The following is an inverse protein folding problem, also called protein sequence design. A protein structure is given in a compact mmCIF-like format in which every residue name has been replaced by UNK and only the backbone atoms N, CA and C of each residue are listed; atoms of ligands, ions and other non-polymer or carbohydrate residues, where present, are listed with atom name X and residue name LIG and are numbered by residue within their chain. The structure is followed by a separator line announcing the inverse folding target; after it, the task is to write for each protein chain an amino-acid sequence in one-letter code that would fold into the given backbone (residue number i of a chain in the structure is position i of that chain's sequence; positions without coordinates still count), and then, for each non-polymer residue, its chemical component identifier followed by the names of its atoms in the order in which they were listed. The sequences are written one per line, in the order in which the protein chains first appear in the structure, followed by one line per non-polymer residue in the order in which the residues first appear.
data_IF_130824637519
#
_entry.id   IF_130824637519
#
_cell.length_a   1.000
_cell.length_b   1.000
_cell.length_c   1.000
_cell.angle_alpha   90.00
_cell.angle_beta   90.00
_cell.angle_gamma   90.00
#
_symmetry.space_group_name_H-M   'P 1'
#
loop_
_entity.id
_entity.type
_entity.pdbx_description
1 polymer ?
#
# COMPACT_ATOMS: atom_id res chain seq x y z
N UNK A 1 -10.50 14.17 -7.38
CA UNK A 1 -9.68 13.77 -8.31
C UNK A 1 -10.44 12.33 -9.16
N UNK A 2 -9.84 12.41 -10.11
CA UNK A 2 -9.89 11.02 -10.93
C UNK A 2 -8.39 10.86 -11.59
N UNK A 3 -8.54 9.41 -11.24
CA UNK A 3 -6.79 8.90 -11.33
C UNK A 3 -6.43 8.57 -12.59
N UNK A 4 -7.86 8.89 -13.55
CA UNK A 4 -7.50 9.09 -15.09
C UNK A 4 -7.02 10.11 -15.84
N UNK A 5 -7.28 11.59 -14.95
CA UNK A 5 -6.60 12.32 -15.04
C UNK A 5 -5.17 12.66 -14.33
N UNK A 6 -5.00 12.16 -13.52
CA UNK A 6 -3.47 12.04 -13.39
C UNK A 6 -2.36 11.38 -14.26
N UNK A 7 -3.12 10.41 -14.83
CA UNK A 7 -2.25 9.45 -15.79
C UNK A 7 -2.01 10.25 -17.45
N UNK A 8 -3.09 10.87 -17.57
CA UNK A 8 -3.16 11.95 -18.75
C UNK A 8 -2.37 12.80 -18.44
N UNK A 9 -2.28 13.94 -17.47
CA UNK A 9 -1.22 14.90 -16.93
C UNK A 9 0.20 13.90 -16.94
N UNK A 10 0.45 13.09 -16.12
CA UNK A 10 1.70 12.36 -16.24
C UNK A 10 2.51 11.92 -17.90
N UNK A 11 1.26 12.17 -19.11
CA UNK A 11 1.43 11.51 -20.42
C UNK A 11 2.32 10.42 -20.32
N UNK A 12 3.34 10.40 -21.05
CA UNK A 12 5.12 10.30 -21.44
C UNK A 12 5.65 9.57 -20.74
N UNK A 13 5.57 9.99 -19.35
CA UNK A 13 6.28 8.89 -17.83
C UNK A 13 5.12 8.00 -17.95
N UNK A 14 4.00 8.21 -17.51
CA UNK A 14 3.14 7.10 -17.52
C UNK A 14 3.56 6.16 -18.28
N UNK A 15 3.06 6.31 -19.51
CA UNK A 15 3.57 5.26 -20.60
C UNK A 15 5.15 4.66 -20.70
N UNK A 16 6.12 5.57 -20.49
CA UNK A 16 7.17 4.71 -19.92
C UNK A 16 7.09 3.68 -18.65
N UNK A 17 6.62 3.85 -17.90
CA UNK A 17 6.50 3.04 -16.79
C UNK A 17 5.72 1.64 -16.98
N UNK A 18 4.30 1.71 -17.87
CA UNK A 18 3.75 0.95 -18.22
C UNK A 18 4.23 0.42 -19.15
N UNK A 19 5.33 0.47 -20.07
CA UNK A 19 5.87 -0.33 -21.27
C UNK A 19 7.64 -0.86 -20.11
N UNK A 20 7.78 -0.10 -19.28
CA UNK A 20 8.81 -1.16 -18.24
C UNK A 20 8.10 -2.23 -17.16
N UNK A 21 7.02 -1.98 -17.21
CA UNK A 21 6.21 -3.02 -16.45
C UNK A 21 6.14 -4.25 -17.51
N UNK A 22 5.58 -4.08 -18.82
CA UNK A 22 5.24 -5.17 -19.77
C UNK A 22 6.31 -5.59 -20.35
N UNK A 23 7.70 -4.94 -20.44
CA UNK A 23 8.99 -5.75 -20.90
C UNK A 23 9.69 -6.79 -19.84
N UNK A 24 9.57 -6.00 -18.73
CA UNK A 24 10.05 -6.74 -17.40
C UNK A 24 9.75 -7.58 -17.09
N UNK A 25 7.95 -8.21 -17.97
CA UNK A 25 8.04 -9.47 -17.38
C UNK A 25 7.58 -10.46 -18.49
N UNK A 26 7.79 -10.18 -19.24
CA UNK A 26 7.93 -11.07 -20.73
C UNK A 26 9.54 -12.19 -20.25
N UNK A 27 9.11 -13.12 -20.26
CA UNK A 27 10.05 -14.47 -19.77
C UNK A 27 9.88 -15.50 -20.86
N UNK A 28 9.12 -15.30 -21.97
CA UNK A 28 9.28 -16.97 -22.96
C UNK A 28 8.58 -17.73 -22.81
N UNK A 29 7.85 -18.16 -21.54
CA UNK A 29 7.00 -19.63 -21.32
C UNK A 29 5.84 -18.81 -21.40
N UNK A 30 5.27 -19.56 -21.66
CA UNK A 30 3.89 -19.38 -22.44
C UNK A 30 2.57 -18.96 -20.88
N UNK A 31 2.82 -20.21 -20.15
CA UNK A 31 1.92 -19.60 -18.57
C UNK A 31 2.23 -18.74 -18.15
N UNK A 32 3.45 -18.41 -18.00
CA UNK A 32 4.06 -17.19 -17.20
C UNK A 32 3.44 -16.09 -17.78
N UNK A 33 4.00 -15.74 -19.06
CA UNK A 33 3.80 -14.67 -20.16
C UNK A 33 2.28 -14.31 -19.84
N UNK A 34 1.21 -15.13 -20.03
CA UNK A 34 -0.07 -15.45 -20.34
C UNK A 34 -0.45 -14.84 -18.96
N UNK A 35 -0.29 -15.30 -17.45
CA UNK A 35 -0.75 -15.02 -16.16
C UNK A 35 -0.13 -13.58 -15.88
N UNK A 36 1.00 -12.86 -16.48
CA UNK A 36 1.33 -11.86 -16.17
C UNK A 36 0.33 -11.23 -16.87
N UNK A 37 0.34 -11.25 -18.18
CA UNK A 37 -0.45 -10.31 -18.96
C UNK A 37 -1.85 -10.17 -18.24
N UNK A 38 -2.67 -11.23 -17.81
CA UNK A 38 -3.74 -10.91 -16.67
C UNK A 38 -3.30 -10.33 -15.80
N UNK A 39 -2.72 -10.18 -15.00
CA UNK A 39 -2.16 -9.83 -13.65
C UNK A 39 -2.29 -7.97 -14.30
N UNK A 40 -1.33 -7.94 -15.44
CA UNK A 40 -1.15 -6.30 -15.53
C UNK A 40 -2.65 -5.89 -16.10
N UNK A 41 -3.84 -6.43 -16.66
CA UNK A 41 -4.83 -5.61 -17.00
C UNK A 41 -5.50 -5.74 -16.25
N UNK A 42 -5.46 -6.14 -14.62
CA UNK A 42 -6.19 -6.01 -13.48
C UNK A 42 -5.36 -4.96 -12.49
N UNK A 43 -4.42 -4.53 -12.83
CA UNK A 43 -3.78 -4.14 -11.95
C UNK A 43 -3.85 -2.87 -10.77
N UNK A 44 -5.28 -2.63 -10.98
CA UNK A 44 -6.14 -1.58 -10.24
C UNK A 44 -5.69 -0.22 -10.36
N UNK A 45 -5.27 0.61 -9.46
CA UNK A 45 -5.30 2.20 -9.52
C UNK A 45 -3.44 2.35 -10.02
N UNK A 46 -2.84 1.38 -9.50
CA UNK A 46 -1.88 1.83 -9.48
C UNK A 46 -1.02 3.06 -8.93
N UNK A 47 -1.18 3.54 -7.52
CA UNK A 47 -1.02 4.31 -6.55
C UNK A 47 0.28 4.96 -6.74
N UNK A 48 1.34 3.58 -6.73
CA UNK A 48 2.53 3.82 -6.16
C UNK A 48 3.73 4.33 -7.38
N UNK A 49 3.64 4.01 -8.55
CA UNK A 49 4.04 5.06 -9.47
C UNK A 49 3.72 5.99 -9.85
N UNK A 50 1.81 6.25 -9.50
CA UNK A 50 1.48 7.73 -9.84
C UNK A 50 2.46 8.55 -8.80
N UNK A 51 2.22 7.88 -7.45
CA UNK A 51 3.01 9.05 -6.36
C UNK A 51 4.69 9.03 -6.68
N UNK A 52 5.01 8.29 -7.55
CA UNK A 52 7.14 8.00 -7.87
C UNK A 52 6.69 9.56 -8.27
N UNK A 53 6.27 9.38 -9.47
CA UNK A 53 5.98 10.28 -11.30
C UNK A 53 6.19 12.05 -10.40
N UNK A 54 4.61 11.55 -9.40
CA UNK A 54 4.10 12.69 -9.04
C UNK A 54 5.18 13.66 -8.54
N UNK A 55 5.94 12.97 -7.27
CA UNK A 55 7.13 13.45 -6.52
C UNK A 55 7.95 13.78 -7.26
N UNK A 56 9.18 12.90 -8.26
CA UNK A 56 10.06 12.99 -8.88
C UNK A 56 9.79 14.80 -9.68
N UNK A 57 8.49 15.12 -10.25
CA UNK A 57 8.32 15.95 -11.26
C UNK A 57 8.32 17.08 -10.38
N UNK A 58 7.79 17.05 -9.16
CA UNK A 58 7.33 18.34 -7.64
C UNK A 58 8.87 18.38 -7.36
N UNK A 59 9.70 17.41 -7.29
CA UNK A 59 11.30 18.05 -6.58
C UNK A 59 11.48 18.87 -8.19
N UNK A 60 11.85 18.30 -9.08
CA UNK A 60 12.54 19.21 -10.21
C UNK A 60 11.89 20.68 -9.98
N UNK A 61 10.69 21.04 -10.20
CA UNK A 61 9.59 22.02 -10.14
C UNK A 61 10.40 22.62 -8.75
N UNK A 62 10.29 22.32 -7.94
CA UNK A 62 10.85 22.71 -6.38
C UNK A 62 12.38 23.23 -6.86
N UNK A 63 13.28 22.73 -7.56
CA UNK A 63 14.11 22.58 -7.37
C UNK A 63 14.92 23.83 -8.63
N UNK A 64 13.69 24.46 -9.33
CA UNK A 64 13.47 25.36 -10.82
C UNK A 64 14.47 25.00 -11.88
N UNK A 65 14.30 23.23 -12.10
CA UNK A 65 14.96 22.16 -13.02
C UNK A 65 13.72 21.95 -13.93
N UNK A 66 13.79 22.33 -15.10
CA UNK A 66 13.38 22.07 -16.69
C UNK A 66 13.59 20.62 -17.13
N UNK A 67 14.32 20.22 -16.46
CA UNK A 67 14.21 18.66 -17.35
C UNK A 67 13.59 17.65 -17.26
N UNK A 68 13.25 16.30 -17.82
CA UNK A 68 12.49 15.75 -17.91
C UNK A 68 12.90 14.50 -16.77
N UNK A 69 11.75 13.30 -16.45
CA UNK A 69 12.31 12.77 -15.79
C UNK A 69 13.29 11.70 -16.91
N UNK A 70 13.73 10.61 -16.27
CA UNK A 70 15.00 10.02 -17.07
C UNK A 70 14.46 8.05 -16.55
N UNK A 71 15.11 7.67 -17.31
CA UNK A 71 15.07 6.21 -17.49
C UNK A 71 15.17 5.26 -15.85
N UNK A 72 16.09 6.29 -14.80
CA UNK A 72 16.05 6.05 -13.78
C UNK A 72 14.91 5.89 -13.14
N UNK A 73 14.09 7.23 -12.71
CA UNK A 73 12.86 7.36 -11.97
C UNK A 73 11.61 6.53 -12.25
N UNK A 74 11.84 6.19 -13.60
CA UNK A 74 10.56 5.33 -14.33
C UNK A 74 11.07 3.72 -13.69
N UNK A 75 12.15 3.60 -13.96
CA UNK A 75 12.18 1.89 -13.15
C UNK A 75 12.00 2.02 -11.91
N UNK A 76 12.33 3.07 -10.87
CA UNK A 76 11.83 2.77 -9.40
C UNK A 76 10.85 3.07 -9.34
N UNK A 77 9.82 3.87 -10.33
CA UNK A 77 8.60 3.56 -10.29
C UNK A 77 7.52 2.08 -10.51
N UNK A 78 8.45 1.61 -11.48
CA UNK A 78 8.01 -0.20 -11.85
C UNK A 78 8.21 -0.55 -11.24
N UNK A 79 9.58 -0.98 -10.48
CA UNK A 79 9.80 -1.60 -9.37
C UNK A 79 9.21 -1.79 -8.21
N UNK A 80 8.44 -0.34 -7.86
CA UNK A 80 7.36 -0.60 -6.95
C UNK A 80 6.34 -1.13 -6.86
N UNK A 81 5.95 -0.63 -8.34
CA UNK A 81 4.89 -1.81 -8.54
C UNK A 81 4.91 -3.03 -8.60
N UNK A 82 5.76 -3.87 -8.90
CA UNK A 82 6.50 -5.21 -9.46
C UNK A 82 6.41 -5.39 -7.93
N UNK A 83 7.05 -5.01 -7.05
CA UNK A 83 7.31 -5.49 -5.54
C UNK A 83 6.08 -5.61 -5.19
N UNK A 84 5.05 -4.82 -4.90
CA UNK A 84 4.01 -4.78 -4.45
C UNK A 84 2.69 -5.80 -5.25
N UNK A 85 2.84 -5.82 -6.47
CA UNK A 85 2.07 -6.86 -6.86
C UNK A 85 2.65 -8.31 -6.68
N UNK A 86 3.97 -8.52 -6.23
CA UNK A 86 4.45 -9.68 -5.83
C UNK A 86 4.19 -10.00 -4.01
N UNK A 87 3.98 -9.13 -3.36
CA UNK A 87 3.53 -9.08 -1.89
C UNK A 87 1.90 -9.63 -2.43
N UNK A 88 1.04 -9.08 -2.98
CA UNK A 88 -0.43 -9.21 -3.28
C UNK A 88 -0.45 -11.01 -3.26
N UNK A 89 0.72 -11.66 -4.50
CA UNK A 89 0.40 -13.26 -4.94
C UNK A 89 1.08 -13.76 -3.90
N UNK A 90 2.16 -13.27 -2.83
CA UNK A 90 1.91 -13.83 -1.64
C UNK A 90 1.30 -14.33 -0.66
N UNK A 91 0.70 -13.00 -0.18
CA UNK A 91 -0.54 -12.67 0.29
C UNK A 91 -1.62 -13.87 -0.22
N UNK A 92 -1.84 -13.74 -0.93
CA UNK A 92 -3.46 -14.47 -1.60
C UNK A 92 -3.45 -16.10 -1.39
N UNK A 93 -2.08 -16.47 -1.18
CA UNK A 93 -1.62 -17.81 -0.57
C UNK A 93 -1.88 -17.91 0.58
N UNK A 94 -1.24 -16.70 1.67
CA UNK A 94 -1.02 -17.04 3.13
C UNK A 94 -2.31 -16.75 3.53
N UNK A 95 -3.06 -15.65 2.92
CA UNK A 95 -4.62 -15.88 3.40
C UNK A 95 -5.24 -16.65 2.86
N UNK A 96 -5.18 -17.66 1.55
CA UNK A 96 -5.92 -18.34 1.41
C UNK A 96 -6.92 -17.77 0.27
N UNK A 97 -7.43 -16.34 -0.15
CA UNK A 97 -7.92 -15.48 -0.73
C UNK A 97 -7.89 -16.32 -2.13
N UNK A 98 -9.54 -16.75 -2.32
CA UNK A 98 -10.15 -16.53 -3.97
C UNK A 98 -10.42 -15.57 -4.91
N UNK A 99 -10.31 -14.91 -4.06
CA UNK A 99 -11.36 -13.40 -5.15
C UNK A 99 -10.00 -12.03 -4.58
N UNK A 100 -9.57 -11.16 -5.31
CA UNK A 100 -9.14 -10.32 -5.19
C UNK A 100 -9.67 -9.03 -5.99
N UNK A 101 -10.29 -8.19 -5.99
CA UNK A 101 -10.75 -7.19 -6.69
C UNK A 101 -11.85 -7.29 -7.58
N UNK A 102 -12.38 -8.45 -7.08
CA UNK A 102 -13.55 -9.23 -7.43
C UNK A 102 -13.26 -10.35 -9.03
N UNK A 103 -12.12 -10.38 -9.20
CA UNK A 103 -11.00 -11.48 -9.81
C UNK A 103 -10.90 -12.52 -9.49
N UNK A 104 -11.14 -13.49 -9.84
CA UNK A 104 -10.14 -14.74 -9.15
C UNK A 104 -8.79 -14.71 -9.47
N UNK A 105 -8.17 -15.27 -7.87
CA UNK A 105 -6.81 -14.97 -7.40
C UNK A 105 -5.78 -16.04 -8.37
N UNK A 106 -4.53 -15.98 -8.69
CA UNK A 106 -3.65 -16.96 -9.09
C UNK A 106 -4.15 -18.00 -8.82
N UNK A 107 -3.74 -18.18 -7.15
CA UNK A 107 -4.06 -19.32 -6.15
C UNK A 107 -5.06 -20.02 -6.58
N UNK A 108 -6.62 -18.92 -6.58
CA UNK A 108 -7.85 -19.70 -6.94
C UNK A 108 -7.98 -20.60 -8.34
N UNK A 109 -6.84 -20.04 -9.35
CA UNK A 109 -7.09 -20.14 -10.96
C UNK A 109 -5.97 -21.55 -11.11
N UNK A 110 -4.86 -21.33 -10.52
CA UNK A 110 -3.34 -21.88 -11.07
C UNK A 110 -3.08 -22.58 -10.19
N UNK A 111 -3.82 -22.61 -8.60
CA UNK A 111 -2.91 -23.34 -7.69
C UNK A 111 -1.92 -22.35 -7.28
N UNK A 112 -2.20 -22.59 -4.99
CA UNK A 112 -0.54 -21.88 -4.45
C UNK A 112 0.80 -21.76 -5.00
N UNK A 113 0.83 -22.92 -5.44
CA UNK A 113 2.12 -23.03 -6.08
C UNK A 113 2.52 -21.60 -7.36
N UNK A 114 1.93 -21.89 -8.25
CA UNK A 114 2.06 -21.11 -9.41
C UNK A 114 2.15 -19.61 -8.83
N UNK A 115 1.00 -19.07 -8.09
CA UNK A 115 1.10 -17.93 -7.38
C UNK A 115 2.40 -17.33 -6.72
N UNK A 116 2.93 -18.28 -5.83
CA UNK A 116 4.53 -18.47 -4.99
C UNK A 116 5.11 -18.30 -6.26
N UNK A 117 5.59 -18.81 -7.13
CA UNK A 117 6.50 -18.75 -8.29
C UNK A 117 6.42 -17.45 -9.07
N UNK A 118 5.02 -17.36 -9.75
CA UNK A 118 4.99 -15.57 -10.27
C UNK A 118 5.21 -14.69 -9.11
N UNK A 119 4.92 -14.67 -7.64
CA UNK A 119 5.74 -13.81 -7.24
C UNK A 119 6.97 -13.67 -6.77
N UNK A 120 7.30 -14.73 -6.41
CA UNK A 120 9.16 -14.74 -6.92
C UNK A 120 9.64 -14.13 -8.25
N UNK A 121 9.11 -14.42 -9.60
CA UNK A 121 9.47 -13.95 -10.68
C UNK A 121 9.32 -12.26 -10.38
N UNK A 122 8.00 -11.76 -10.13
CA UNK A 122 7.76 -10.08 -10.27
C UNK A 122 8.74 -9.66 -9.22
N UNK A 123 9.10 -9.91 -7.78
CA UNK A 123 10.17 -9.60 -6.84
C UNK A 123 11.69 -9.64 -7.56
N UNK A 124 12.09 -10.82 -8.18
CA UNK A 124 13.46 -10.72 -8.94
C UNK A 124 13.52 -9.44 -10.43
N UNK A 125 12.04 -9.27 -11.24
CA UNK A 125 12.03 -8.58 -11.73
C UNK A 125 12.32 -6.82 -10.96
N UNK A 126 11.40 -6.53 -9.91
CA UNK A 126 11.66 -5.20 -9.11
C UNK A 126 13.29 -5.37 -8.68
N UNK A 127 13.73 -6.34 -8.41
CA UNK A 127 15.21 -6.48 -8.06
C UNK A 127 16.20 -6.03 -9.11
N UNK A 128 15.72 -6.50 -10.39
CA UNK A 128 16.63 -6.40 -11.73
C UNK A 128 16.38 -4.47 -12.20
N UNK A 129 14.87 -4.19 -12.15
CA UNK A 129 15.09 -2.46 -12.50
C UNK A 129 15.40 -1.93 -11.12
N UNK A 130 15.89 -2.20 -10.05
CA UNK A 130 16.71 -1.38 -9.05
C UNK A 130 17.87 -1.26 -9.73
N UNK A 131 18.67 -2.36 -9.71
CA UNK A 131 20.09 -2.76 -10.08
C UNK A 131 20.24 -1.80 -11.55
N UNK A 132 19.63 -2.02 -12.34
CA UNK A 132 19.57 -1.23 -13.90
C UNK A 132 20.55 -2.40 -14.85
N UNK A 133 20.53 -1.80 -15.87
CA UNK A 133 21.44 -2.53 -17.05
C UNK A 133 23.44 -2.12 -17.07
N UNK A 134 23.47 -1.19 -16.39
CA UNK A 134 25.13 -0.31 -16.13
C UNK A 134 25.10 0.26 -15.27
N UNK A 135 26.68 -0.47 -14.21
CA UNK A 135 27.02 0.26 -13.22
C UNK A 135 26.90 1.77 -13.11
N UNK A 136 26.33 2.34 -13.88
CA UNK A 136 26.10 3.81 -13.76
C UNK A 136 24.80 4.25 -13.48
N UNK A 137 24.05 2.87 -13.56
CA UNK A 137 22.41 3.06 -13.03
C UNK A 137 22.41 2.42 -11.54
N UNK A 138 23.41 2.13 -11.02
CA UNK A 138 23.60 1.24 -9.72
C UNK A 138 23.57 2.56 -8.45
N UNK A 139 22.66 2.37 -7.66
CA UNK A 139 22.60 3.37 -6.35
C UNK A 139 22.58 2.68 -5.12
N UNK A 140 23.78 2.30 -4.34
CA UNK A 140 23.57 1.68 -3.21
C UNK A 140 22.58 2.01 -2.39
N UNK A 141 22.31 3.19 -2.20
CA UNK A 141 21.36 3.81 -1.43
C UNK A 141 20.07 3.23 -1.68
N UNK A 142 19.53 3.63 -2.72
CA UNK A 142 18.00 2.81 -3.23
C UNK A 142 18.04 1.25 -2.94
N UNK A 143 19.01 0.36 -3.51
CA UNK A 143 19.09 -1.43 -3.46
C UNK A 143 19.23 -1.24 -2.01
N UNK A 144 19.37 -0.77 -0.64
CA UNK A 144 19.30 -0.73 0.84
C UNK A 144 18.01 -0.49 0.79
N UNK A 145 17.12 0.69 0.52
CA UNK A 145 15.78 1.14 0.75
C UNK A 145 15.12 -0.03 0.80
N UNK A 146 14.93 -0.51 -0.79
CA UNK A 146 14.34 -1.14 -1.27
C UNK A 146 14.21 -2.71 -0.61
N UNK A 147 15.19 -3.68 0.37
CA UNK A 147 15.73 -4.29 0.99
C UNK A 147 15.30 -4.27 2.47
N UNK A 148 14.80 -2.90 2.78
CA UNK A 148 15.09 -2.50 3.97
C UNK A 148 13.13 -2.99 3.94
N UNK A 149 12.91 -1.91 2.58
CA UNK A 149 11.11 -2.49 2.53
C UNK A 149 10.62 -3.45 2.58
N UNK A 150 11.37 -4.37 2.16
CA UNK A 150 11.19 -6.27 2.15
C UNK A 150 11.18 -6.86 3.13
N UNK A 151 12.05 -6.25 4.26
CA UNK A 151 12.42 -7.12 5.47
C UNK A 151 11.12 -6.53 6.29
N UNK A 152 10.99 -5.61 6.22
CA UNK A 152 9.99 -4.72 6.60
C UNK A 152 8.23 -5.10 6.15
N UNK A 153 7.98 -5.69 5.20
CA UNK A 153 7.32 -6.31 4.44
C UNK A 153 6.51 -7.79 5.52
N UNK A 154 8.01 -8.46 5.67
CA UNK A 154 7.95 -9.77 6.04
C UNK A 154 8.02 -9.83 7.78
N UNK A 155 8.01 -8.98 7.99
CA UNK A 155 8.51 -8.45 10.07
C UNK A 155 7.17 -8.13 9.64
N UNK A 156 6.06 -7.37 8.86
CA UNK A 156 4.75 -6.94 9.96
C UNK A 156 3.72 -8.04 9.88
N UNK A 157 4.08 -8.62 8.82
CA UNK A 157 2.97 -9.56 8.39
C UNK A 157 2.99 -11.44 9.56
N UNK A 158 4.61 -11.02 10.01
CA UNK A 158 4.77 -11.89 11.16
C UNK A 158 4.35 -11.31 12.46
N UNK A 159 4.53 -9.95 12.39
CA UNK A 159 3.76 -9.49 13.93
C UNK A 159 2.20 -9.31 13.69
N UNK A 160 1.55 -9.04 12.58
CA UNK A 160 0.16 -9.68 12.63
C UNK A 160 -0.25 -10.77 12.86
N UNK A 161 0.22 -11.71 12.58
CA UNK A 161 -0.15 -13.20 12.77
C UNK A 161 0.03 -13.18 14.26
N UNK A 162 1.40 -13.42 14.55
CA UNK A 162 1.43 -13.01 16.11
C UNK A 162 0.78 -12.31 16.94
N UNK A 163 0.40 -10.91 16.93
CA UNK A 163 -0.87 -10.14 17.59
C UNK A 163 -2.09 -10.93 17.55
N UNK A 164 -2.53 -11.48 16.21
CA UNK A 164 -3.79 -11.94 15.87
C UNK A 164 -3.74 -13.09 17.10
N UNK A 165 -2.72 -13.54 16.79
CA UNK A 165 -2.88 -15.00 18.43
C UNK A 165 -3.31 -14.60 19.67
N UNK A 166 -2.62 -13.65 19.66
CA UNK A 166 -2.61 -13.30 21.23
C UNK A 166 -3.35 -12.64 21.67
N UNK A 167 -4.43 -11.47 20.36
CA UNK A 167 -5.30 -10.47 20.65
C UNK A 167 -4.54 -9.65 21.92
N UNK A 168 -3.84 -9.10 21.54
CA UNK A 168 -3.20 -8.16 22.69
C UNK A 168 -2.60 -6.85 21.83
N UNK A 169 -3.16 -6.83 20.44
CA UNK A 169 -2.44 -5.73 19.69
C UNK A 169 -2.67 -3.62 20.31
N UNK A 170 -1.98 -3.31 20.95
CA UNK A 170 -1.87 -1.74 21.27
C UNK A 170 -2.23 -0.98 19.86
N UNK A 171 -1.93 -0.18 20.08
CA UNK A 171 -2.21 1.13 19.17
C UNK A 171 -0.87 1.41 18.45
N UNK A 172 0.53 0.92 19.90
CA UNK A 172 1.52 1.21 19.16
C UNK A 172 2.16 0.12 18.10
N UNK A 173 1.60 -1.21 18.56
CA UNK A 173 1.98 -2.28 17.90
C UNK A 173 1.07 -2.63 16.44
N UNK A 174 -0.67 -1.67 16.54
CA UNK A 174 -0.91 -1.60 15.24
C UNK A 174 -0.46 -0.51 14.09
N UNK A 175 -0.09 0.88 14.97
CA UNK A 175 0.69 1.50 13.65
C UNK A 175 1.96 0.66 13.12
N UNK A 176 2.74 0.04 14.22
CA UNK A 176 4.29 -0.46 13.44
C UNK A 176 3.40 -1.80 12.29
N UNK A 177 2.46 -2.23 12.62
CA UNK A 177 2.34 -2.94 11.30
C UNK A 177 1.75 -2.10 10.34
N UNK A 178 0.84 -1.23 10.42
CA UNK A 178 0.27 -0.77 9.19
C UNK A 178 1.53 -0.21 8.33
N UNK A 179 2.71 0.09 9.34
CA UNK A 179 3.74 0.72 8.84
C UNK A 179 4.40 0.05 7.93
N UNK A 180 4.77 -1.19 8.46
CA UNK A 180 5.69 -2.27 7.22
C UNK A 180 5.05 -2.78 6.26
N UNK A 181 3.32 -3.23 6.52
CA UNK A 181 2.63 -3.71 5.48
C UNK A 181 2.72 -3.15 4.25
N UNK A 182 2.02 -1.49 4.67
CA UNK A 182 1.38 -0.66 3.68
C UNK A 182 2.35 0.58 3.45
N UNK A 183 2.55 1.70 4.30
CA UNK A 183 3.43 2.87 4.44
C UNK A 183 4.90 2.67 4.27
N UNK A 184 5.62 1.93 4.28
CA UNK A 184 7.18 1.31 3.97
C UNK A 184 7.17 1.11 2.30
N UNK A 185 6.19 0.83 1.83
CA UNK A 185 6.21 0.46 0.28
C UNK A 185 5.78 2.11 -0.49
N UNK A 186 5.15 2.66 0.50
CA UNK A 186 4.52 4.24 0.27
C UNK A 186 6.15 5.00 -0.04
N UNK A 187 6.79 5.02 1.30
CA UNK A 187 7.89 5.95 1.77
C UNK A 187 8.99 5.20 0.79
N UNK A 188 8.99 3.98 0.45
CA UNK A 188 10.31 3.48 -0.67
C UNK A 188 10.13 4.61 -2.29
N UNK A 189 8.94 4.35 -2.64
CA UNK A 189 7.82 4.78 -3.67
C UNK A 189 8.44 6.26 -3.90
N UNK A 190 7.99 6.96 -2.50
CA UNK A 190 8.70 8.95 -2.81
C UNK A 190 9.90 9.05 -2.47
N UNK A 191 10.08 8.11 -1.46
CA UNK A 191 11.88 8.49 -1.38
C UNK A 191 12.92 8.04 -2.21
N UNK A 192 13.06 7.37 -3.41
CA UNK A 192 13.12 6.82 -4.36
C UNK A 192 13.50 7.84 -5.84
N UNK A 193 11.86 7.97 -5.93
CA UNK A 193 12.06 9.16 -6.79
C UNK A 193 12.44 10.35 -6.34
N UNK A 194 11.98 10.99 -5.39
CA UNK A 194 13.09 11.95 -5.10
C UNK A 194 14.68 12.03 -5.38
N UNK A 195 15.11 10.57 -4.86
CA UNK A 195 16.26 10.11 -5.26
C UNK A 195 16.51 10.20 -6.83
N UNK A 196 16.23 9.85 -7.38
CA UNK A 196 16.13 9.65 -9.19
C UNK A 196 16.33 10.82 -9.78
N UNK A 197 16.36 11.95 -8.68
CA UNK A 197 16.27 13.38 -9.68
C UNK A 197 17.37 14.35 -8.69
N UNK A 198 17.82 13.24 -8.07
CA UNK A 198 19.48 14.25 -7.11
C UNK A 198 18.83 15.18 -5.91
N UNK A 199 16.89 15.06 -5.30
CA UNK A 199 16.04 16.33 -4.83
C UNK A 199 17.44 16.46 -3.35
N UNK A 200 17.11 17.76 -2.98
CA UNK A 200 17.31 18.39 -1.61
C UNK A 200 17.42 17.38 -0.42
N UNK A 201 17.84 17.03 0.35
CA UNK A 201 17.80 16.09 1.69
C UNK A 201 16.32 16.91 2.19
N UNK A 202 16.46 17.96 2.38
CA UNK A 202 15.01 18.53 2.45
C UNK A 202 13.69 18.18 1.68
N UNK A 203 13.83 17.81 0.58
CA UNK A 203 12.57 17.61 -0.10
C UNK A 203 12.65 15.96 -0.10
N UNK A 204 13.72 15.16 0.02
CA UNK A 204 13.69 13.93 0.34
C UNK A 204 13.35 13.26 1.47
N UNK A 205 13.25 14.41 2.90
CA UNK A 205 12.64 13.97 4.16
C UNK A 205 11.32 14.37 3.81
N UNK A 206 10.49 15.91 3.00
CA UNK A 206 9.07 16.10 2.86
C UNK A 206 8.77 14.87 2.12
N UNK A 207 9.17 13.98 0.94
CA UNK A 207 8.82 13.58 0.35
C UNK A 207 8.52 11.85 0.90
N UNK A 208 9.18 11.27 2.30
CA UNK A 208 8.88 10.34 3.00
C UNK A 208 8.04 10.21 3.80
N UNK A 209 7.75 11.77 4.47
CA UNK A 209 7.02 12.07 5.26
C UNK A 209 5.60 11.97 5.09
N UNK A 210 5.44 12.84 3.82
CA UNK A 210 4.18 12.72 3.19
C UNK A 210 3.95 11.27 2.49
N UNK A 211 4.47 10.35 2.19
CA UNK A 211 4.28 8.95 1.73
C UNK A 211 4.42 8.06 2.93
N UNK A 212 4.53 7.99 4.15
CA UNK A 212 4.05 7.51 5.13
C UNK A 212 2.86 7.82 5.79
N UNK A 213 2.19 9.09 5.71
CA UNK A 213 1.23 9.64 6.00
C UNK A 213 0.40 9.12 5.25
N UNK A 214 0.67 9.23 4.33
CA UNK A 214 -0.84 9.22 3.13
C UNK A 214 -0.77 7.04 3.21
N UNK A 215 0.34 6.34 3.40
CA UNK A 215 0.37 4.94 3.84
C UNK A 215 -0.28 4.41 5.09
N UNK A 216 -0.17 5.39 6.46
CA UNK A 216 -1.15 5.53 7.20
C UNK A 216 -2.64 5.86 6.96
N UNK A 217 -3.10 6.40 6.51
CA UNK A 217 -4.30 6.91 5.79
C UNK A 217 -4.85 6.23 5.01
N UNK A 218 -4.01 5.77 4.03
CA UNK A 218 -4.37 4.55 2.78
C UNK A 218 -4.95 3.15 4.09
N UNK A 219 -4.19 2.83 4.69
CA UNK A 219 -4.85 1.55 5.58
C UNK A 219 -5.80 1.91 6.67
N UNK A 220 -5.74 2.86 7.44
CA UNK A 220 -7.04 3.40 8.31
C UNK A 220 -8.04 3.08 7.48
N UNK A 221 -8.17 3.48 6.26
CA UNK A 221 -8.97 3.74 5.49
C UNK A 221 -9.73 2.52 4.55
N UNK A 222 -9.02 1.41 4.47
CA UNK A 222 -9.29 0.16 4.16
C UNK A 222 -10.00 -0.59 5.49
N UNK A 223 -9.45 -0.24 6.64
CA UNK A 223 -9.61 -0.63 8.03
C UNK A 223 -11.44 -0.30 8.18
N UNK A 224 -11.39 1.11 8.11
CA UNK A 224 -12.79 1.46 8.41
C UNK A 224 -13.60 0.68 7.04
N UNK A 225 -13.55 0.76 5.74
CA UNK A 225 -14.18 0.12 4.98
C UNK A 225 -14.60 -1.31 5.18
N UNK A 226 -13.88 -2.15 6.11
CA UNK A 226 -14.16 -3.45 6.35
C UNK A 226 -15.68 -3.22 7.30
N UNK A 227 -15.51 -2.40 7.76
CA UNK A 227 -16.57 -2.23 9.04
C UNK A 227 -17.67 -1.64 8.01
N UNK A 228 -17.63 -0.72 7.15
CA UNK A 228 -18.93 0.64 6.86
C UNK A 228 -19.16 -0.14 5.88
N UNK A 229 -18.52 -0.65 4.81
CA UNK A 229 -18.80 -1.40 2.89
C UNK A 229 -19.86 -1.69 3.08
N UNK A 230 -20.50 -1.34 1.73
CA UNK A 230 -21.77 -1.79 1.55
C UNK A 230 -21.29 -2.95 0.99
N UNK A 231 -22.56 -4.16 0.86
CA UNK A 231 -22.29 -5.54 0.28
C UNK A 231 -21.96 -5.33 -1.65
N UNK A 232 -22.45 -4.24 -1.72
CA UNK A 232 -22.68 -3.82 -3.06
C UNK A 232 -20.61 -4.03 -4.07
N UNK A 233 -19.56 -4.62 -3.39
CA UNK A 233 -18.07 -5.10 -3.70
C UNK A 233 -18.32 -6.05 -3.50
N UNK A 234 -19.07 -7.13 -3.21
CA UNK A 234 -18.80 -8.47 -2.93
C UNK A 234 -17.68 -9.20 -2.25
N UNK A 235 -17.28 -8.53 -1.18
CA UNK A 235 -16.59 -8.84 0.04
C UNK A 235 -17.64 -9.04 1.14
N UNK A 236 -17.44 -9.70 2.19
CA UNK A 236 -18.40 -10.12 3.14
C UNK A 236 -17.56 -8.79 4.48
N UNK A 237 -18.80 -8.35 5.26
CA UNK A 237 -18.39 -7.14 6.15
C UNK A 237 -17.26 -8.13 7.29
N UNK A 238 -16.42 -7.52 7.86
CA UNK A 238 -15.67 -7.57 9.19
C UNK A 238 -14.58 -8.80 9.06
N UNK A 239 -13.95 -8.73 7.66
CA UNK A 239 -12.97 -9.74 7.20
C UNK A 239 -11.61 -9.66 8.43
N UNK A 240 -11.32 -8.66 8.76
CA UNK A 240 -10.29 -8.27 9.44
C UNK A 240 -10.64 -8.65 10.73
N UNK A 241 -12.22 -8.62 11.65
CA UNK A 241 -12.44 -9.38 12.75
C UNK A 241 -12.41 -10.87 12.58
N UNK A 242 -12.93 -11.92 11.58
CA UNK A 242 -13.06 -12.73 11.14
C UNK A 242 -11.63 -13.70 11.31
N UNK A 243 -10.55 -12.67 10.88
CA UNK A 243 -9.17 -13.14 11.17
C UNK A 243 -8.34 -12.69 12.46
N UNK A 244 -9.20 -12.58 13.32
CA UNK A 244 -8.52 -12.25 14.65
C UNK A 244 -7.75 -10.77 14.73
N UNK A 245 -7.86 -10.09 13.74
CA UNK A 245 -6.79 -8.72 12.96
C UNK A 245 -7.85 -7.36 14.30
N UNK A 246 -6.79 -6.89 15.31
CA UNK A 246 -7.40 -6.41 15.71
C UNK A 246 -7.06 -4.69 15.13
N UNK A 247 -8.04 -3.96 14.19
CA UNK A 247 -7.79 -2.98 13.57
C UNK A 247 -8.25 -1.20 14.17
N UNK A 248 -7.82 -0.49 13.54
CA UNK A 248 -7.96 0.71 14.26
C UNK A 248 -9.60 1.06 14.56
N UNK A 249 -10.35 0.57 14.20
CA UNK A 249 -12.15 0.77 14.47
C UNK A 249 -12.21 -0.20 15.73
N UNK A 250 -11.70 -0.88 15.70
CA UNK A 250 -11.96 -1.61 17.26
C UNK A 250 -11.10 -1.34 18.61
N UNK A 251 -9.66 -1.31 18.08
CA UNK A 251 -9.06 -0.42 18.97
C UNK A 251 -9.64 1.01 19.77
N UNK A 252 -10.49 1.71 18.86
CA UNK A 252 -11.25 3.19 19.38
C UNK A 252 -11.72 2.52 20.15
N UNK A 253 -13.36 1.51 19.69
CA UNK A 253 -14.13 1.21 20.46
C UNK A 253 -14.13 0.67 21.57
N UNK A 254 -13.11 -0.04 21.86
CA UNK A 254 -12.15 -0.30 23.84
C UNK A 254 -11.40 0.71 24.28
N UNK A 255 -11.23 1.73 23.79
CA UNK A 255 -10.57 3.03 24.32
C UNK A 255 -11.86 3.71 24.11
N UNK A 256 -12.96 4.06 23.46
CA UNK A 256 -14.46 4.71 24.38
C UNK A 256 -15.26 3.93 25.36
N UNK A 257 -14.61 2.21 25.30
CA UNK A 257 -15.51 1.49 26.16
C UNK A 257 -14.16 0.55 27.29
N UNK A 258 -13.62 1.03 27.99
CA UNK A 258 -12.24 0.49 28.52
C UNK A 258 -13.08 -0.93 29.63
N UNK A 259 -13.92 -0.65 30.11
CA UNK A 259 -14.68 -1.74 30.81
C UNK A 259 -15.09 -2.85 29.94
N UNK A 260 -15.25 -2.86 28.83
CA UNK A 260 -15.70 -4.12 27.94
C UNK A 260 -14.43 -4.68 27.26
N UNK A 261 -12.89 -3.77 27.12
CA UNK A 261 -11.99 -3.84 26.77
C UNK A 261 -11.59 -5.43 26.15
N UNK A 262 -11.26 -5.99 27.96
CA UNK A 262 -10.63 -7.21 28.17
C UNK A 262 -11.71 -8.45 27.76
N UNK A 263 -13.09 -7.85 28.03
CA UNK A 263 -14.07 -9.42 27.04
C UNK A 263 -13.96 -9.34 25.93
N UNK A 264 -13.91 -8.04 24.85
CA UNK A 264 -13.74 -8.10 23.47
C UNK A 264 -12.70 -8.70 23.33
N UNK A 265 -11.49 -8.77 23.83
CA UNK A 265 -10.30 -9.37 23.49
C UNK A 265 -10.30 -10.79 23.45
N UNK A 266 -10.92 -11.25 24.86
CA UNK A 266 -11.63 -12.56 24.94
C UNK A 266 -12.17 -13.47 23.28
N UNK A 267 -13.00 -12.59 23.31
CA UNK A 267 -14.06 -12.90 22.61
C UNK A 267 -13.43 -13.23 20.94
N UNK A 268 -12.07 -12.18 20.72
CA UNK A 268 -11.56 -11.98 19.21
C UNK A 268 -10.37 -13.56 19.08
N UNK A 269 -9.89 -13.62 20.51
CA UNK A 269 -8.99 -15.19 21.10
C UNK A 269 -10.06 -16.35 20.29
N UNK A 270 -11.23 -16.41 20.50
CA UNK A 270 -12.48 -17.72 20.63
C UNK A 270 -12.98 -17.45 19.26
N UNK A 271 -12.72 -16.64 18.22
CA UNK A 271 -13.35 -16.59 16.85
C UNK A 271 -13.20 -17.60 16.31
N UNK A 272 -11.79 -18.46 16.17
CA UNK A 272 -12.01 -19.94 15.82
C UNK A 272 -12.91 -21.15 15.69
N UNK A 273 -13.26 -21.21 16.94
CA UNK A 273 -14.10 -22.04 17.70
C UNK A 273 -15.58 -21.45 18.16
N UNK A 274 -15.73 -19.94 18.03
CA UNK A 274 -17.36 -19.26 17.90
C UNK A 274 -17.57 -18.11 16.97
N UNK A 275 -17.51 -18.76 15.65
CA UNK A 275 -17.47 -17.61 14.58
C UNK A 275 -18.74 -16.31 14.82
N UNK A 276 -19.33 -16.55 15.72
CA UNK A 276 -20.66 -15.71 16.09
C UNK A 276 -19.98 -14.27 16.86
N UNK A 277 -18.83 -14.81 17.45
CA UNK A 277 -18.19 -13.85 18.33
C UNK A 277 -17.60 -12.28 17.07
N UNK A 278 -17.55 -13.29 15.67
CA UNK A 278 -17.64 -11.63 15.00
C UNK A 278 -18.45 -10.23 14.62
N UNK A 279 -19.40 -11.22 14.63
CA UNK A 279 -20.51 -10.23 14.90
C UNK A 279 -21.06 -9.06 16.04
N UNK A 280 -20.78 -9.86 16.81
CA UNK A 280 -21.36 -9.14 18.11
C UNK A 280 -19.78 -8.06 18.44
N UNK A 281 -19.04 -8.49 17.81
CA UNK A 281 -17.95 -7.49 17.51
C UNK A 281 -17.70 -6.48 16.77
N UNK A 282 -18.37 -6.59 15.53
CA UNK A 282 -18.58 -5.66 14.71
C UNK A 282 -19.27 -4.56 14.74
N UNK A 283 -20.88 -5.14 16.01
CA UNK A 283 -21.59 -4.53 16.23
C UNK A 283 -20.96 -3.89 17.72
N UNK A 284 -20.18 -4.73 18.79
CA UNK A 284 -19.63 -3.55 19.55
C UNK A 284 -19.04 -2.47 19.01
N UNK A 285 -17.67 -2.42 17.51
CA UNK A 285 -17.36 -1.20 17.14
C UNK A 285 -18.08 -0.21 16.69
N UNK A 286 -19.80 -0.55 15.72
CA UNK A 286 -20.59 0.53 15.62
C UNK A 286 -21.19 1.26 17.07
N UNK A 287 -21.41 0.64 17.99
CA UNK A 287 -22.02 0.93 18.96
C UNK A 287 -21.10 1.70 19.90
N UNK A 288 -19.87 1.75 19.43
CA UNK A 288 -19.08 2.33 20.66
C UNK A 288 -17.98 3.06 19.88
N UNK A 289 -18.46 4.15 18.57
CA UNK A 289 -17.92 4.81 17.99
C UNK A 289 -16.45 4.65 17.33
N UNK A 290 -15.88 3.48 17.14
CA UNK A 290 -14.84 2.96 16.81
C UNK A 290 -14.37 3.48 15.68
N UNK A 291 -15.23 3.33 14.64
CA UNK A 291 -15.44 3.96 13.36
C UNK A 291 -15.31 5.56 12.78
N UNK A 292 -15.92 6.03 14.01
CA UNK A 292 -15.91 7.74 14.36
C UNK A 292 -14.12 7.44 14.70
N UNK A 293 -13.90 7.20 15.20
CA UNK A 293 -12.33 7.33 16.21
C UNK A 293 -11.14 7.25 14.94
N UNK A 294 -11.49 6.22 14.39
CA UNK A 294 -10.70 5.65 13.27
C UNK A 294 -10.72 6.77 11.85
N UNK A 295 -11.81 7.14 11.81
CA UNK A 295 -12.43 8.46 11.03
C UNK A 295 -11.64 9.95 10.94
N UNK A 296 -11.24 9.97 12.45
CA UNK A 296 -10.67 10.89 12.89
C UNK A 296 -9.21 10.93 12.86
N UNK A 297 -8.53 9.52 13.09
CA UNK A 297 -7.23 9.30 13.33
C UNK A 297 -6.81 9.45 11.77
N UNK A 298 -7.66 8.80 10.74
CA UNK A 298 -7.12 9.05 9.30
C UNK A 298 -6.64 10.47 9.04
N UNK A 299 -8.02 11.53 9.41
CA UNK A 299 -8.22 12.82 8.53
C UNK A 299 -6.87 13.52 9.30
N UNK A 300 -6.45 13.32 10.48
CA UNK A 300 -5.38 13.69 10.96
C UNK A 300 -3.92 13.51 10.36
N UNK A 301 -3.89 12.28 9.94
CA UNK A 301 -2.56 11.52 8.82
C UNK A 301 -3.26 12.49 7.62
N UNK A 302 -4.29 13.02 7.18
CA UNK A 302 -4.09 12.97 5.45
C UNK A 302 -3.68 14.66 5.75
N UNK A 303 -3.97 15.44 7.25
CA UNK A 303 -3.65 16.65 7.36
C UNK A 303 -1.91 16.79 7.28
N UNK A 304 -1.52 16.15 7.89
CA UNK A 304 0.01 15.96 8.16
C UNK A 304 0.54 15.18 6.48
N UNK A 305 0.09 14.77 6.09
CA UNK A 305 0.35 14.42 4.77
C UNK A 305 0.45 15.80 3.84
N UNK A 306 -0.49 16.72 3.78
CA UNK A 306 -0.62 17.86 3.21
C UNK A 306 0.80 18.63 3.72
N UNK A 307 0.63 18.71 4.86
CA UNK A 307 1.13 19.51 5.77
C UNK A 307 2.77 19.18 5.37
N UNK A 308 3.56 17.78 5.08
CA UNK A 308 4.53 17.48 4.94
C UNK A 308 4.86 18.43 3.47
N UNK A 309 4.09 18.57 2.19
CA UNK A 309 4.26 19.20 1.22
C UNK A 309 4.63 20.61 0.97
N UNK A 310 4.63 21.51 2.38
CA UNK A 310 5.05 22.87 2.49
C UNK A 310 6.22 22.95 1.97
N UNK A 311 7.04 21.87 2.00
CA UNK A 311 8.70 21.96 1.61
C UNK A 311 8.83 22.20 0.32
N UNK A 312 7.93 21.43 -0.77
CA UNK A 312 7.86 21.90 -2.01
C UNK A 312 7.07 23.28 -2.80
N UNK A 313 7.56 23.70 -3.50
CA UNK A 313 7.44 25.10 -4.19
C UNK A 313 6.04 24.67 -4.92
N UNK A 314 5.48 25.83 -5.56
CA UNK A 314 3.89 25.55 -6.22
C UNK A 314 3.75 24.90 -7.34
N UNK A 315 3.26 23.99 -7.78
CA UNK A 315 3.63 23.49 -8.75
C UNK A 315 2.24 22.22 -8.72
N UNK A 316 1.73 22.70 -10.05
CA UNK A 316 0.44 21.23 -10.24
C UNK A 316 0.91 20.31 -9.66
N UNK A 317 2.13 19.37 -9.63
CA UNK A 317 2.25 18.15 -9.17
C UNK A 317 1.98 18.01 -7.11
N UNK A 318 2.25 19.23 -7.05
CA UNK A 318 1.89 19.40 -5.54
C UNK A 318 0.48 19.03 -5.14
N UNK A 319 -0.45 20.25 -6.17
CA UNK A 319 -1.97 20.02 -5.67
C UNK A 319 -2.30 18.38 -6.01
N UNK A 320 -2.05 17.87 -7.19
CA UNK A 320 -1.69 16.52 -7.36
C UNK A 320 -2.16 15.51 -6.51
N UNK A 321 -0.93 15.77 -6.13
CA UNK A 321 -0.53 15.04 -4.61
C UNK A 321 -1.05 15.46 -2.86
N UNK A 322 -1.61 16.51 -3.12
CA UNK A 322 -2.60 17.36 -2.16
C UNK A 322 -4.12 16.48 -2.43
N UNK A 323 -4.62 16.34 -3.56
CA UNK A 323 -5.63 16.23 -4.50
C UNK A 323 -6.05 14.37 -3.87
N UNK A 324 -4.45 13.35 -3.88
CA UNK A 324 -4.45 12.16 -3.87
C UNK A 324 -4.45 12.38 -2.26
N UNK A 325 -4.12 12.88 -0.91
CA UNK A 325 -4.22 12.80 -0.20
C UNK A 325 -5.96 12.65 0.52
N UNK A 326 -6.31 13.93 0.05
CA UNK A 326 -8.50 14.06 0.12
C UNK A 326 -8.72 12.72 -0.48
N UNK A 327 -8.39 12.19 -1.83
CA UNK A 327 -8.73 11.15 -2.71
C UNK A 327 -8.73 9.72 -1.62
N UNK A 328 -7.58 9.58 -0.66
CA UNK A 328 -7.61 8.33 0.10
C UNK A 328 -8.62 8.30 0.93
N UNK A 329 -8.48 9.59 1.62
CA UNK A 329 -10.21 9.60 2.62
C UNK A 329 -11.60 9.39 2.39
N UNK A 330 -11.36 10.14 1.45
CA UNK A 330 -13.01 9.64 0.69
C UNK A 330 -13.70 8.78 -0.27
N UNK A 331 -12.46 7.65 -1.08
CA UNK A 331 -12.95 6.37 -1.06
C UNK A 331 -13.62 5.55 -0.32
N UNK A 332 -14.24 5.29 -1.47
CA UNK A 332 -15.67 4.11 -0.65
C UNK A 332 -15.55 2.40 -1.02
N UNK A 333 -14.37 2.54 -1.66
CA UNK A 333 -14.25 1.30 -2.69
C UNK A 333 -12.79 1.48 -2.62
#
# INVERSE_FOLDING_TARGET
MEISGVREYLGDDWKAVQDLLGSALHSGIELLDTTNENLLSHSGKQLRPLLSLLISRACLKSAGVSEKLTQVSWRYAAAAELLHNATLLHDDVADGSDLRRGVPTVRAMLGPQVSVLVGDFWLVRAVSLILGDNDSDYNPRVVKLFSQTLSSLAEGEMLQLQKAMSADTDYGDYLRIIYCKTASLFEVSALTAAISVFASKQLEDAARDYAVKLGYAFQIKDDILDYSGTASVGKPLGVDVREQKITLPLLGAMANCPQKAGRVREMVKKIPDHGEFADEIISFVKENGGVEYAAEKLNVFVDEAIGALDAFGDCREKELLKELALFTAKRTW
#
